data_IF_600822117088
#
_entry.id   IF_600822117088
#
_cell.length_a   1.000
_cell.length_b   1.000
_cell.length_c   1.000
_cell.angle_alpha   90.00
_cell.angle_beta   90.00
_cell.angle_gamma   90.00
#
_symmetry.space_group_name_H-M   'P 1'
#
loop_
_entity.id
_entity.type
_entity.pdbx_description
1 polymer ?
#
# COMPACT_ATOMS: atom_id res chain seq x y z
N UNK A 1 -11.50 13.76 9.46
CA UNK A 1 -10.86 14.14 8.26
C UNK A 1 -9.40 14.09 8.89
N UNK A 2 -9.15 15.07 9.83
CA UNK A 2 -8.01 15.01 10.46
C UNK A 2 -6.74 14.10 11.28
N UNK A 3 -7.57 13.03 11.70
CA UNK A 3 -6.80 12.12 11.70
C UNK A 3 -6.49 11.09 10.56
N UNK A 4 -7.13 11.20 9.57
CA UNK A 4 -6.67 10.85 8.23
C UNK A 4 -5.28 10.98 7.60
N UNK A 5 -5.43 12.45 7.76
CA UNK A 5 -4.47 13.38 7.25
C UNK A 5 -2.80 13.50 8.30
N UNK A 6 -3.47 13.17 9.35
CA UNK A 6 -2.61 12.66 9.97
C UNK A 6 -1.59 11.49 10.09
N UNK A 7 -2.48 10.83 10.24
CA UNK A 7 -1.53 9.15 9.86
C UNK A 7 -0.98 9.17 8.49
N UNK A 8 -1.67 9.63 7.50
CA UNK A 8 -1.03 10.04 5.73
C UNK A 8 0.47 10.76 6.21
N UNK A 9 0.34 11.82 6.92
CA UNK A 9 1.42 12.62 7.30
C UNK A 9 2.75 12.06 7.77
N UNK A 10 2.14 11.12 9.01
CA UNK A 10 3.04 10.16 9.74
C UNK A 10 3.74 9.22 8.94
N UNK A 11 2.78 8.44 8.17
CA UNK A 11 3.07 7.40 7.10
C UNK A 11 4.17 8.29 6.32
N UNK A 12 4.23 9.12 5.24
CA UNK A 12 4.86 9.74 4.35
C UNK A 12 6.30 10.21 4.50
N UNK A 13 6.07 10.74 6.27
CA UNK A 13 7.28 11.38 6.38
C UNK A 13 8.09 10.13 7.31
N UNK A 14 7.90 9.30 8.05
CA UNK A 14 8.28 7.97 8.13
C UNK A 14 9.07 7.16 6.77
N UNK A 15 8.04 7.24 6.19
CA UNK A 15 9.33 6.62 5.05
C UNK A 15 10.53 7.27 4.30
N UNK A 16 10.00 8.87 3.98
CA UNK A 16 11.04 9.59 3.65
C UNK A 16 12.18 9.92 4.54
N UNK A 17 12.15 9.98 5.83
CA UNK A 17 13.08 9.82 7.06
C UNK A 17 14.63 9.76 6.54
N UNK A 18 14.79 8.36 5.91
CA UNK A 18 16.02 8.13 5.25
C UNK A 18 16.54 8.32 4.17
N UNK A 19 16.03 9.49 3.50
CA UNK A 19 15.92 10.30 2.24
C UNK A 19 15.86 11.46 2.69
N UNK A 20 15.28 12.16 3.81
CA UNK A 20 15.58 13.37 3.68
C UNK A 20 16.43 13.66 5.04
N UNK A 21 16.37 13.34 5.64
CA UNK A 21 18.07 13.06 6.63
C UNK A 21 18.91 11.58 7.10
N UNK A 22 19.49 11.68 5.72
CA UNK A 22 20.25 10.09 6.19
C UNK A 22 21.25 10.43 7.27
N UNK A 23 21.96 11.32 7.08
CA UNK A 23 23.07 11.39 8.50
C UNK A 23 22.38 11.43 10.41
N UNK A 24 21.23 12.27 10.20
CA UNK A 24 20.62 11.88 11.62
C UNK A 24 20.07 10.20 11.53
N UNK A 25 19.30 9.66 10.52
CA UNK A 25 18.78 8.35 10.66
C UNK A 25 19.79 7.23 10.89
N UNK A 26 21.61 7.66 10.22
CA UNK A 26 22.36 6.82 10.54
C UNK A 26 22.78 7.18 12.12
N UNK A 27 22.80 8.15 12.43
CA UNK A 27 23.50 8.38 14.14
C UNK A 27 22.27 7.90 15.19
N UNK A 28 20.83 7.83 14.55
CA UNK A 28 20.31 6.89 15.68
C UNK A 28 19.96 5.41 15.71
N UNK A 29 20.75 4.79 14.54
CA UNK A 29 20.57 3.38 14.45
C UNK A 29 21.21 2.95 16.03
N UNK A 30 20.20 1.84 16.42
CA UNK A 30 19.26 1.16 15.63
C UNK A 30 17.97 2.04 16.05
N UNK A 31 17.81 2.34 16.84
CA UNK A 31 16.72 3.34 17.64
C UNK A 31 15.76 3.55 16.13
N UNK A 32 16.40 4.49 15.53
CA UNK A 32 15.67 4.96 13.98
C UNK A 32 14.72 3.75 13.51
N UNK A 33 15.00 2.57 13.61
CA UNK A 33 13.99 1.53 12.97
C UNK A 33 12.82 1.10 13.49
N UNK A 34 13.40 1.50 14.76
CA UNK A 34 11.56 0.69 15.99
C UNK A 34 11.12 2.00 15.78
N UNK A 35 11.59 3.26 16.14
CA UNK A 35 10.54 4.83 16.00
C UNK A 35 10.09 4.38 14.44
N UNK A 36 10.72 4.25 12.98
CA UNK A 36 10.23 4.49 12.08
C UNK A 36 8.97 2.97 12.13
N UNK A 37 9.25 1.99 12.24
CA UNK A 37 8.30 1.14 12.42
C UNK A 37 6.86 1.74 13.74
N UNK A 38 7.11 2.01 14.09
CA UNK A 38 5.94 2.90 15.75
C UNK A 38 5.21 3.97 14.74
N UNK A 39 6.34 5.04 14.23
CA UNK A 39 5.40 5.80 13.07
C UNK A 39 4.36 5.37 12.01
N UNK A 40 5.02 4.11 11.39
CA UNK A 40 4.43 3.83 10.31
C UNK A 40 3.18 2.71 10.59
N UNK A 41 3.34 2.58 12.11
CA UNK A 41 1.76 1.78 12.26
C UNK A 41 1.03 2.89 13.28
N UNK A 42 1.20 3.75 14.02
CA UNK A 42 0.48 4.17 14.58
C UNK A 42 -0.28 5.04 13.10
N UNK A 43 0.39 6.08 12.45
CA UNK A 43 -0.11 6.63 11.10
C UNK A 43 -0.80 5.58 10.56
N UNK A 44 -1.13 4.35 10.00
CA UNK A 44 -1.78 3.08 9.59
C UNK A 44 -3.69 3.10 10.47
N UNK A 45 -2.87 3.34 12.07
CA UNK A 45 -3.96 3.06 12.73
C UNK A 45 -4.75 4.50 12.54
N UNK A 46 -4.41 5.62 12.60
CA UNK A 46 -5.35 6.79 12.63
C UNK A 46 -5.67 6.85 10.99
N UNK A 47 -4.96 6.50 9.86
CA UNK A 47 -5.77 6.57 8.78
C UNK A 47 -6.98 5.69 8.76
N UNK A 48 -7.10 4.31 9.05
CA UNK A 48 -7.91 3.70 9.48
C UNK A 48 -9.00 3.74 9.91
N UNK A 49 -8.88 4.72 11.42
CA UNK A 49 -10.40 5.32 12.02
C UNK A 49 -10.55 6.45 11.60
N UNK A 50 -9.47 7.15 10.78
CA UNK A 50 -9.60 8.96 10.48
C UNK A 50 -10.60 8.68 9.33
N UNK A 51 -10.28 7.25 8.64
CA UNK A 51 -11.17 7.23 7.63
C UNK A 51 -12.65 6.35 7.93
N UNK A 52 -12.81 5.73 8.99
CA UNK A 52 -13.85 5.67 9.19
C UNK A 52 -14.75 6.26 9.95
N UNK A 53 -14.18 7.79 10.38
CA UNK A 53 -15.07 8.86 10.94
C UNK A 53 -15.02 9.55 10.11
N UNK A 54 -14.89 9.48 8.88
CA UNK A 54 -15.05 10.91 7.88
C UNK A 54 -16.46 10.43 7.30
N UNK A 55 -17.14 12.08 7.26
CA UNK A 55 -17.96 12.02 6.71
C UNK A 55 -18.11 11.80 4.95
N UNK A 56 -19.25 10.90 4.33
CA UNK A 56 -19.07 10.95 3.08
C UNK A 56 -19.29 11.92 2.37
N UNK A 57 -18.18 12.90 1.78
CA UNK A 57 -18.30 14.03 1.06
C UNK A 57 -18.39 12.96 -0.84
N UNK A 58 -19.72 13.32 -1.55
CA UNK A 58 -19.22 12.86 -2.67
C UNK A 58 -18.53 13.53 -3.34
N UNK A 59 -17.45 12.88 -4.49
CA UNK A 59 -16.89 13.91 -5.14
C UNK A 59 -16.95 13.45 -6.88
N UNK A 60 -16.71 11.84 -7.42
CA UNK A 60 -17.24 10.93 -8.56
C UNK A 60 -18.24 10.32 -8.40
N UNK A 61 -19.21 9.76 -8.98
CA UNK A 61 -19.51 8.52 -9.05
C UNK A 61 -18.84 7.40 -9.82
N UNK A 62 -18.62 6.72 -9.21
CA UNK A 62 -17.75 5.19 -9.58
C UNK A 62 -18.00 4.73 -11.04
N UNK A 63 -17.84 4.01 -11.92
CA UNK A 63 -18.84 3.52 -13.47
C UNK A 63 -19.22 2.06 -12.02
N UNK A 64 -20.27 1.83 -12.73
CA UNK A 64 -20.78 0.65 -12.48
C UNK A 64 -20.22 -0.56 -12.97
N UNK A 65 -19.68 -1.67 -12.36
CA UNK A 65 -19.65 -2.73 -12.11
C UNK A 65 -18.25 -3.28 -12.21
N UNK A 66 -17.52 -1.91 -11.85
CA UNK A 66 -15.89 -1.85 -11.68
C UNK A 66 -15.20 -2.75 -10.24
N UNK A 67 -16.13 -3.22 -9.56
CA UNK A 67 -16.40 -3.82 -8.20
C UNK A 67 -15.03 -5.40 -8.71
N UNK A 68 -15.70 -6.05 -9.70
CA UNK A 68 -14.38 -7.15 -10.61
C UNK A 68 -13.11 -6.29 -10.87
N UNK A 69 -13.40 -5.01 -11.48
CA UNK A 69 -11.62 -4.72 -11.87
C UNK A 69 -10.67 -4.64 -10.17
N UNK A 70 -11.57 -3.86 -9.71
CA UNK A 70 -10.96 -3.62 -8.17
C UNK A 70 -10.47 -4.62 -8.12
N UNK A 71 -10.91 -6.02 -7.54
CA UNK A 71 -10.70 -7.38 -7.17
C UNK A 71 -9.51 -8.05 -7.71
N UNK A 72 -9.61 -7.68 -8.97
CA UNK A 72 -8.36 -8.53 -10.03
C UNK A 72 -7.02 -7.14 -9.48
N UNK A 73 -7.10 -6.21 -9.45
CA UNK A 73 -6.03 -5.05 -9.21
C UNK A 73 -5.53 -5.40 -7.97
N UNK A 74 -6.91 -5.74 -6.90
CA UNK A 74 -6.26 -5.67 -5.53
C UNK A 74 -5.34 -7.10 -4.98
N UNK A 75 -6.09 -8.60 -5.82
CA UNK A 75 -5.04 -10.19 -5.71
C UNK A 75 -3.49 -9.96 -6.51
N UNK A 76 -3.54 -9.00 -7.86
CA UNK A 76 -2.03 -8.83 -8.24
C UNK A 76 -1.20 -7.35 -7.24
N UNK A 77 -1.95 -6.42 -6.79
CA UNK A 77 -1.38 -5.79 -5.69
C UNK A 77 -0.98 -6.63 -4.44
N UNK A 78 -1.77 -7.36 -4.46
CA UNK A 78 -1.23 -8.40 -2.61
C UNK A 78 0.03 -9.17 -3.35
N UNK A 79 -0.24 -9.89 -4.23
CA UNK A 79 1.11 -10.67 -4.63
C UNK A 79 1.94 -9.98 -4.73
N UNK A 80 2.16 -8.59 -5.40
CA UNK A 80 3.53 -8.03 -5.42
C UNK A 80 3.70 -7.33 -4.67
N UNK A 81 3.19 -7.13 -3.60
CA UNK A 81 3.44 -6.98 -1.71
C UNK A 81 4.32 -8.12 -1.40
N UNK A 82 4.11 -9.63 -1.76
CA UNK A 82 4.76 -10.35 -0.90
C UNK A 82 5.73 -11.01 -1.91
N UNK A 83 5.80 -10.35 -2.81
CA UNK A 83 7.14 -11.06 -4.12
C UNK A 83 8.45 -10.90 -3.40
N UNK A 84 9.00 -9.78 -2.47
CA UNK A 84 10.48 -9.71 -1.73
C UNK A 84 10.44 -11.20 -0.97
N UNK A 85 9.48 -11.38 0.43
CA UNK A 85 9.85 -12.05 1.34
C UNK A 85 9.13 -13.12 1.11
N UNK A 86 9.01 -13.69 0.00
CA UNK A 86 8.44 -14.73 -0.80
C UNK A 86 9.70 -15.16 -1.59
N UNK A 87 10.82 -14.23 -1.97
CA UNK A 87 11.23 -14.41 -3.40
C UNK A 87 11.13 -15.28 -4.49
N UNK A 88 10.09 -14.55 -4.61
CA UNK A 88 9.20 -14.89 -6.05
C UNK A 88 9.70 -14.85 -7.25
N UNK A 89 9.96 -14.99 -8.30
CA UNK A 89 10.21 -15.23 -9.61
C UNK A 89 10.06 -13.60 -10.11
N UNK A 90 9.56 -12.98 -9.75
CA UNK A 90 9.45 -11.06 -9.97
C UNK A 90 10.47 -10.41 -9.56
N UNK A 91 11.20 -10.49 -7.99
CA UNK A 91 12.06 -10.23 -7.56
C UNK A 91 13.07 -10.02 -8.24
N UNK A 92 13.62 -10.23 -9.24
CA UNK A 92 15.24 -9.73 -10.03
C UNK A 92 14.58 -9.01 -11.27
N UNK A 93 13.54 -9.19 -11.95
CA UNK A 93 12.28 -8.57 -12.60
C UNK A 93 11.88 -7.15 -12.94
N UNK A 94 11.08 -7.06 -11.59
CA UNK A 94 10.48 -5.76 -11.08
C UNK A 94 11.53 -4.88 -10.18
N UNK A 95 11.63 -3.57 -10.04
CA UNK A 95 12.77 -3.02 -9.29
C UNK A 95 11.74 -2.85 -8.25
N UNK A 96 10.63 -2.60 -8.29
CA UNK A 96 9.85 -2.12 -6.86
C UNK A 96 8.72 -2.58 -7.03
N UNK A 97 8.55 -3.83 -6.73
CA UNK A 97 7.35 -4.70 -6.42
C UNK A 97 6.18 -4.43 -5.32
N UNK A 98 6.86 -3.74 -4.18
CA UNK A 98 5.66 -3.29 -3.26
C UNK A 98 5.42 -2.27 -3.78
N UNK A 99 5.91 -1.19 -3.91
CA UNK A 99 5.51 0.73 -4.26
C UNK A 99 4.33 0.34 -5.78
N UNK A 100 5.10 -0.81 -6.70
CA UNK A 100 4.00 -1.12 -8.13
C UNK A 100 2.88 -1.48 -6.95
N UNK A 101 2.53 -2.58 -6.25
CA UNK A 101 1.45 -3.11 -5.66
C UNK A 101 1.01 -1.78 -4.55
N UNK A 102 1.11 -0.91 -4.37
CA UNK A 102 0.73 0.06 -3.72
C UNK A 102 0.10 0.86 -4.74
N UNK A 103 0.47 1.48 -6.02
CA UNK A 103 -0.35 1.87 -7.26
C UNK A 103 -1.52 1.24 -7.77
N UNK A 104 -1.25 0.02 -7.85
CA UNK A 104 -2.43 -0.47 -8.27
C UNK A 104 -3.69 -0.76 -6.87
N UNK A 105 -3.22 -1.38 -5.78
CA UNK A 105 -3.78 -0.85 -4.63
C UNK A 105 -4.74 0.56 -4.67
N UNK A 106 -3.80 1.66 -5.12
CA UNK A 106 -4.15 2.78 -4.87
C UNK A 106 -5.72 3.08 -5.95
N UNK A 107 -5.06 2.34 -7.50
CA UNK A 107 -6.04 2.55 -8.50
C UNK A 107 -7.07 2.21 -8.29
N UNK A 108 -7.28 0.64 -7.92
CA UNK A 108 -8.32 -0.53 -7.80
C UNK A 108 -9.42 0.34 -6.84
N UNK A 109 -8.91 0.98 -5.53
CA UNK A 109 -9.92 1.50 -4.10
C UNK A 109 -10.64 2.41 -4.87
N UNK A 110 -9.48 3.68 -5.61
CA UNK A 110 -10.32 4.73 -6.66
C UNK A 110 -11.24 4.56 -7.50
N UNK A 111 -11.03 3.11 -8.34
CA UNK A 111 -12.33 2.34 -9.08
C UNK A 111 -13.51 2.53 -8.71
N UNK A 112 -13.45 2.37 -6.96
CA UNK A 112 -14.99 1.86 -6.64
C UNK A 112 -15.48 3.06 -5.36
N UNK A 113 -14.34 3.98 -5.10
CA UNK A 113 -14.75 4.42 -4.04
C UNK A 113 -14.59 6.19 -4.11
N UNK A 114 -15.57 7.05 -4.55
CA UNK A 114 -15.56 8.36 -5.37
C UNK A 114 -15.69 9.77 -4.35
N UNK A 115 -15.73 9.34 -2.81
CA UNK A 115 -15.44 9.94 -2.29
C UNK A 115 -14.50 10.83 -1.14
N UNK A 116 -14.46 11.99 -0.90
CA UNK A 116 -13.23 12.70 -0.30
C UNK A 116 -12.65 12.08 0.39
N UNK A 117 -12.42 11.33 1.33
CA UNK A 117 -11.53 10.38 2.10
C UNK A 117 -10.58 9.83 1.51
N UNK A 118 -11.85 8.83 0.33
CA UNK A 118 -11.13 8.04 -0.04
C UNK A 118 -10.33 8.09 -1.24
N UNK A 119 -10.26 9.55 -1.78
CA UNK A 119 -9.49 10.47 -2.40
C UNK A 119 -7.85 10.46 -2.14
N UNK A 120 -8.30 11.46 -0.50
CA UNK A 120 -7.34 11.47 0.45
C UNK A 120 -6.26 10.08 0.60
N UNK A 121 -6.93 9.38 0.95
CA UNK A 121 -6.26 8.08 1.24
C UNK A 121 -5.62 7.37 0.09
N UNK A 122 -6.25 7.08 -0.62
CA UNK A 122 -5.65 5.96 -1.97
C UNK A 122 -4.86 7.11 -2.91
N UNK A 123 -4.81 8.29 -2.89
CA UNK A 123 -4.86 9.47 -4.11
C UNK A 123 -3.16 9.61 -3.30
N UNK A 124 -3.03 9.64 -2.08
CA UNK A 124 -2.10 10.32 -1.47
C UNK A 124 -0.54 9.51 -1.29
N UNK A 125 -1.55 7.93 -1.19
CA UNK A 125 -0.83 6.75 -1.23
C UNK A 125 -0.18 6.50 -2.80
N UNK A 126 -0.41 6.63 -3.57
CA UNK A 126 -0.35 6.08 -5.12
C UNK A 126 0.10 7.16 -5.41
N UNK A 127 0.62 8.80 -5.03
CA UNK A 127 1.36 9.47 -5.15
C UNK A 127 2.68 9.79 -4.37
N UNK A 128 2.79 8.82 -3.27
CA UNK A 128 3.80 8.75 -2.15
C UNK A 128 4.54 7.47 -2.99
N UNK A 129 3.92 6.61 -3.21
CA UNK A 129 4.60 5.20 -3.98
C UNK A 129 5.35 5.96 -5.76
N UNK A 130 5.08 6.55 -6.16
CA UNK A 130 6.03 7.30 -7.13
C UNK A 130 6.69 7.75 -6.87
N UNK A 131 6.39 8.71 -5.75
CA UNK A 131 7.85 9.94 -5.48
C UNK A 131 8.57 8.96 -4.67
N UNK A 132 8.70 7.86 -4.07
CA UNK A 132 9.20 6.79 -2.92
C UNK A 132 10.41 5.92 -4.59
N UNK A 133 9.22 5.69 -5.89
CA UNK A 133 10.08 5.17 -6.58
C UNK A 133 10.80 6.15 -7.58
N UNK A 134 10.75 7.28 -7.64
CA UNK A 134 11.60 8.37 -8.00
C UNK A 134 12.56 8.54 -7.30
N UNK A 135 12.83 9.19 -5.95
CA UNK A 135 13.47 9.30 -4.41
C UNK A 135 14.24 8.16 -4.72
N UNK A 136 14.68 6.97 -4.58
CA UNK A 136 15.05 5.69 -4.71
C UNK A 136 15.84 5.46 -6.03
N UNK A 137 15.23 5.47 -7.19
CA UNK A 137 16.02 5.64 -8.12
C UNK A 137 16.80 6.26 -8.32
N UNK A 138 17.12 7.84 -8.02
CA UNK A 138 17.70 8.75 -7.75
C UNK A 138 18.89 8.53 -6.68
N UNK A 139 18.68 8.09 -5.86
CA UNK A 139 19.81 7.83 -4.72
C UNK A 139 20.96 6.46 -5.57
N UNK A 140 20.77 6.16 -6.65
CA UNK A 140 21.79 5.20 -7.60
C UNK A 140 20.94 3.39 -7.60
N UNK A 141 21.95 2.91 -8.58
CA UNK A 141 21.20 1.99 -9.65
C UNK A 141 20.86 1.09 -9.17
N UNK A 142 19.91 0.28 -9.71
CA UNK A 142 19.40 -0.65 -8.89
C UNK A 142 20.07 -2.20 -8.58
N UNK A 143 20.21 -2.45 -7.48
CA UNK A 143 20.91 -3.41 -6.95
C UNK A 143 20.13 -4.60 -6.99
N UNK A 144 19.86 -5.40 -8.12
CA UNK A 144 19.12 -6.09 -8.70
C UNK A 144 19.73 -7.90 -7.56
N UNK A 145 18.09 -8.31 -6.70
CA UNK A 145 18.52 -9.62 -6.20
C UNK A 145 19.04 -10.71 -6.86
N UNK A 146 19.05 -11.73 -5.91
CA UNK A 146 19.50 -12.61 -6.60
C UNK A 146 18.02 -13.34 -7.10
N UNK A 147 17.83 -14.26 -8.15
CA UNK A 147 16.95 -14.55 -8.95
C UNK A 147 16.05 -15.50 -7.72
N UNK A 148 14.85 -14.96 -8.20
CA UNK A 148 13.16 -15.36 -7.92
C UNK A 148 13.22 -17.26 -8.30
N UNK A 149 12.97 -17.62 -7.28
CA UNK A 149 12.44 -19.42 -7.24
C UNK A 149 10.91 -19.58 -7.57
N UNK A 150 10.20 -20.50 -8.39
CA UNK A 150 9.16 -21.38 -8.88
C UNK A 150 8.38 -21.54 -7.83
N UNK A 151 9.05 -21.87 -6.69
CA UNK A 151 8.78 -22.72 -4.77
C UNK A 151 8.58 -21.00 -4.46
N UNK A 152 9.13 -19.71 -4.11
CA UNK A 152 9.03 -18.92 -4.04
C UNK A 152 7.24 -18.16 -4.15
N UNK A 153 7.38 -18.41 -5.82
CA UNK A 153 5.61 -18.11 -6.13
C UNK A 153 4.97 -18.36 -5.68
N UNK A 154 4.79 -20.05 -5.47
CA UNK A 154 3.77 -21.05 -4.82
C UNK A 154 3.67 -20.15 -3.35
N UNK A 155 4.51 -20.26 -2.87
CA UNK A 155 4.57 -19.52 -1.20
C UNK A 155 4.29 -17.88 -1.28
N UNK A 156 4.32 -17.20 -2.39
CA UNK A 156 3.47 -16.43 -2.26
C UNK A 156 2.33 -16.04 -2.65
N UNK A 157 1.93 -16.74 -3.41
CA UNK A 157 0.28 -17.30 -3.92
C UNK A 157 -0.25 -17.34 -2.82
N UNK A 158 0.05 -18.65 -1.83
CA UNK A 158 -0.28 -19.14 -0.48
C UNK A 158 -0.78 -17.44 0.26
N UNK A 159 0.44 -17.09 0.37
CA UNK A 159 0.29 -15.38 1.15
C UNK A 159 -0.83 -14.56 0.44
N UNK A 160 -1.06 -14.88 -0.71
CA UNK A 160 -1.77 -13.51 -1.18
C UNK A 160 -3.57 -14.27 -1.14
N UNK A 161 -3.60 -15.62 -1.19
CA UNK A 161 -4.85 -15.70 -0.85
C UNK A 161 -5.19 -15.62 0.62
N UNK A 162 -4.27 -16.15 1.52
CA UNK A 162 -4.21 -16.05 2.92
C UNK A 162 -4.70 -14.30 2.84
N UNK A 163 -4.02 -13.38 3.01
CA UNK A 163 -3.86 -11.69 3.38
C UNK A 163 -5.25 -11.46 2.55
N UNK A 164 -5.32 -11.71 1.17
CA UNK A 164 -6.60 -11.33 0.16
C UNK A 164 -7.90 -11.44 1.25
N UNK A 165 -7.60 -12.90 1.76
CA UNK A 165 -9.36 -13.20 1.76
C UNK A 165 -9.36 -12.57 3.29
N UNK A 166 -8.50 -12.48 4.12
CA UNK A 166 -8.47 -12.11 5.69
C UNK A 166 -8.99 -10.30 5.28
N UNK A 167 -8.48 -9.67 4.26
CA UNK A 167 -8.83 -8.44 4.03
C UNK A 167 -10.08 -8.16 3.47
N UNK A 168 -10.63 -9.37 2.79
CA UNK A 168 -12.60 -9.26 2.17
C UNK A 168 -13.06 -9.59 3.34
N UNK A 169 -12.75 -10.73 4.47
CA UNK A 169 -13.49 -10.74 5.50
C UNK A 169 -13.61 -9.58 6.57
N UNK A 170 -12.75 -8.72 6.39
CA UNK A 170 -12.44 -7.77 7.67
C UNK A 170 -13.54 -6.73 6.80
N UNK A 171 -13.80 -6.25 5.65
CA UNK A 171 -13.84 -5.80 4.76
C UNK A 171 -15.43 -5.81 5.11
N UNK A 172 -15.99 -7.03 4.84
CA UNK A 172 -17.23 -7.90 4.97
C UNK A 172 -17.57 -8.01 6.60
N UNK A 173 -17.17 -7.87 7.14
CA UNK A 173 -17.63 -7.56 8.81
C UNK A 173 -18.00 -6.33 8.88
N UNK A 174 -17.03 -5.00 8.31
CA UNK A 174 -16.94 -3.47 8.16
C UNK A 174 -17.99 -3.23 7.43
N UNK A 175 -19.14 -3.84 6.75
CA UNK A 175 -20.26 -3.55 5.88
C UNK A 175 -19.82 -3.70 4.40
N UNK A 176 -18.76 -3.95 4.28
CA UNK A 176 -18.02 -3.28 2.65
C UNK A 176 -17.95 -4.91 1.93
N UNK A 177 -18.77 -5.53 1.31
CA UNK A 177 -19.07 -6.55 0.81
C UNK A 177 -18.42 -6.59 -0.69
N UNK A 178 -16.73 -6.91 -0.67
CA UNK A 178 -16.15 -6.65 -1.99
C UNK A 178 -16.07 -7.82 -3.05
N UNK A 179 -17.29 -8.57 -2.58
CA UNK A 179 -17.62 -9.99 -4.13
C UNK A 179 -19.11 -9.30 -4.20
N UNK A 180 -19.43 -8.59 -4.07
CA UNK A 180 -21.08 -8.11 -4.42
C UNK A 180 -21.64 -7.55 -6.15
N UNK A 181 -19.93 -7.00 -6.34
CA UNK A 181 -20.21 -6.63 -8.12
C UNK A 181 -20.09 -5.53 -8.40
N UNK A 182 -20.81 -4.79 -7.28
CA UNK A 182 -21.03 -3.12 -7.22
C UNK A 182 -19.84 -2.86 -6.89
N UNK A 183 -19.99 -0.95 -6.73
CA UNK A 183 -19.24 -0.19 -6.34
C UNK A 183 -20.57 0.29 -5.29
#
# INVERSE_FOLDING_TARGET
>A
MFLLILGILLWVLAHLFKRLAPRKRLMMEPQARSMVAGLVLVGLVLMVIGYRMADVIPVYAPLPGMGHANNTLMLISVYLFGVSGARSVLIDKIRHPMLTGVILWSVGHLLVNGDLASILLFGSMGIWAVAEMVVINRAGPWKRPAKGTFGGDIKNLIGTAAVYGLAAWVHSLLGYNVFAGSY
#
